data_IF_964016266498
#
_entry.id   IF_964016266498
#
_cell.length_a   1.000
_cell.length_b   1.000
_cell.length_c   1.000
_cell.angle_alpha   90.00
_cell.angle_beta   90.00
_cell.angle_gamma   90.00
#
_symmetry.space_group_name_H-M   'P 1'
#
loop_
_entity.id
_entity.type
_entity.pdbx_description
1 polymer ?
#
# COMPACT_ATOMS: atom_id res chain seq x y z
N UNK A 1 4.38 -5.53 -6.53
CA UNK A 1 4.98 -6.79 -5.55
C UNK A 1 4.46 -7.99 -4.47
N UNK A 2 5.33 -8.68 -4.76
CA UNK A 2 4.62 -9.74 -3.91
C UNK A 2 6.17 -11.09 -4.00
N UNK A 3 5.94 -11.35 -2.33
CA UNK A 3 7.62 -12.18 -2.27
C UNK A 3 6.33 -13.87 -1.80
N UNK A 4 5.44 -13.58 -1.65
CA UNK A 4 4.47 -15.42 -1.94
C UNK A 4 4.42 -16.12 -2.90
N UNK A 5 5.33 -17.00 -3.06
CA UNK A 5 5.22 -18.12 -4.31
C UNK A 5 4.35 -18.07 -5.03
N UNK A 6 3.15 -18.17 -4.23
CA UNK A 6 1.65 -19.11 -4.65
C UNK A 6 0.76 -18.29 -5.25
N UNK A 7 0.87 -16.82 -4.42
CA UNK A 7 0.20 -15.70 -4.50
C UNK A 7 0.51 -14.97 -5.83
N UNK A 8 1.85 -14.75 -5.79
CA UNK A 8 2.81 -14.10 -7.24
C UNK A 8 2.12 -15.40 -8.46
N UNK A 9 2.23 -16.86 -8.43
CA UNK A 9 1.71 -17.48 -9.43
C UNK A 9 0.68 -16.84 -9.99
N UNK A 10 -0.20 -16.55 -8.90
CA UNK A 10 -1.67 -16.55 -9.25
C UNK A 10 -1.84 -15.70 -10.23
N UNK A 11 -1.00 -14.50 -9.44
CA UNK A 11 -0.77 -12.72 -9.63
C UNK A 11 -0.53 -12.84 -11.26
N UNK A 12 0.38 -13.24 -11.73
CA UNK A 12 1.12 -13.56 -12.75
C UNK A 12 0.36 -14.28 -13.92
N UNK A 13 -0.56 -15.56 -13.56
CA UNK A 13 -1.73 -15.74 -14.81
C UNK A 13 -2.45 -14.90 -14.75
N UNK A 14 -3.55 -14.26 -14.38
CA UNK A 14 -4.46 -13.41 -14.24
C UNK A 14 -3.58 -12.39 -15.34
N UNK A 15 -2.50 -11.88 -15.07
CA UNK A 15 -1.97 -10.67 -15.79
C UNK A 15 -1.26 -11.25 -17.34
N UNK A 16 -0.94 -12.61 -17.27
CA UNK A 16 -1.04 -13.37 -18.88
C UNK A 16 -2.48 -13.43 -19.03
N UNK A 17 -3.47 -13.48 -18.33
CA UNK A 17 -4.57 -13.95 -19.23
C UNK A 17 -5.38 -12.42 -19.56
N UNK A 18 -4.76 -11.31 -19.29
CA UNK A 18 -5.02 -9.51 -19.54
C UNK A 18 -3.87 -8.88 -19.64
N UNK A 19 -3.28 -9.40 -21.28
CA UNK A 19 -2.06 -8.49 -20.74
C UNK A 19 -1.91 -7.08 -21.12
N UNK A 20 -1.68 -5.87 -20.29
CA UNK A 20 -1.48 -4.83 -20.77
C UNK A 20 -0.50 -4.26 -21.01
N UNK A 21 0.29 -3.49 -22.08
CA UNK A 21 1.34 -2.73 -22.08
C UNK A 21 2.34 -2.22 -20.93
N UNK A 22 1.69 -1.39 -20.11
CA UNK A 22 1.55 -0.39 -19.24
C UNK A 22 1.78 -1.29 -17.57
N UNK A 23 1.38 -2.55 -17.68
CA UNK A 23 1.35 -3.65 -16.54
C UNK A 23 2.64 -4.61 -16.43
N UNK A 24 2.91 -4.39 -15.13
CA UNK A 24 4.55 -5.03 -15.28
C UNK A 24 4.26 -5.64 -13.69
N UNK A 25 4.63 -7.17 -13.39
CA UNK A 25 4.56 -7.91 -12.24
C UNK A 25 6.35 -8.21 -11.73
N UNK A 26 5.81 -7.87 -10.55
CA UNK A 26 7.87 -8.01 -9.62
C UNK A 26 7.33 -9.22 -8.58
N UNK A 27 8.39 -10.51 -8.96
CA UNK A 27 8.28 -11.62 -7.76
C UNK A 27 9.25 -10.80 -6.68
N UNK A 28 9.32 -10.12 -5.52
CA UNK A 28 10.31 -9.76 -4.89
C UNK A 28 9.20 -9.76 -3.24
N UNK A 29 10.40 -8.86 -2.56
CA UNK A 29 10.57 -8.60 -1.33
C UNK A 29 11.06 -6.55 -1.36
N UNK A 30 9.30 -6.56 -0.78
CA UNK A 30 9.80 -4.88 -0.52
C UNK A 30 10.42 -3.90 -0.08
N UNK A 31 10.82 -5.33 0.72
CA UNK A 31 12.69 -4.51 1.52
C UNK A 31 13.74 -3.79 0.04
N UNK A 32 13.49 -4.23 -0.95
CA UNK A 32 14.53 -4.05 -1.85
C UNK A 32 13.96 -2.96 -2.47
N UNK A 33 12.77 -2.23 -2.60
CA UNK A 33 12.15 -1.63 -3.43
C UNK A 33 13.39 -0.25 -4.01
N UNK A 34 14.39 0.31 -3.02
CA UNK A 34 15.72 0.92 -3.22
C UNK A 34 16.28 0.60 -3.98
N UNK A 35 16.18 -1.06 -4.46
CA UNK A 35 17.25 -1.38 -5.20
C UNK A 35 16.67 -1.76 -6.98
N UNK A 36 15.11 -1.39 -6.59
CA UNK A 36 14.53 -2.07 -7.90
C UNK A 36 14.08 -0.53 -8.85
N UNK A 37 13.57 0.31 -8.08
CA UNK A 37 13.24 1.82 -8.39
C UNK A 37 14.47 3.12 -7.65
N UNK A 38 14.66 3.89 -8.91
CA UNK A 38 15.55 4.79 -8.75
C UNK A 38 15.06 5.61 -8.07
N UNK A 39 15.81 6.91 -7.84
CA UNK A 39 14.97 7.72 -6.97
C UNK A 39 14.17 8.81 -8.06
N UNK A 40 13.04 9.11 -6.82
CA UNK A 40 11.73 9.69 -7.69
C UNK A 40 11.11 9.11 -9.06
N UNK A 41 11.30 7.32 -8.89
CA UNK A 41 11.06 6.86 -10.47
C UNK A 41 9.58 6.18 -10.25
N UNK A 42 8.98 6.76 -8.64
CA UNK A 42 7.32 6.33 -8.58
C UNK A 42 6.48 7.25 -8.13
N UNK A 43 5.23 7.61 -8.58
CA UNK A 43 4.59 8.52 -8.50
C UNK A 43 3.92 8.06 -7.02
N UNK A 44 2.79 6.80 -7.02
CA UNK A 44 2.14 6.14 -5.81
C UNK A 44 3.13 4.62 -5.43
N UNK A 45 2.93 4.64 -4.03
CA UNK A 45 2.66 3.62 -3.45
C UNK A 45 1.34 2.70 -2.99
N UNK A 46 1.28 2.05 -3.68
CA UNK A 46 -0.20 1.63 -3.09
C UNK A 46 -0.19 0.52 -2.04
N UNK A 47 -0.63 0.40 -0.70
CA UNK A 47 -0.97 -0.88 0.42
C UNK A 47 -2.07 -1.36 0.44
N UNK A 48 -2.38 -2.34 0.45
CA UNK A 48 -3.67 -2.62 0.21
C UNK A 48 -3.60 -4.35 1.04
N UNK A 49 -4.69 -3.96 2.39
CA UNK A 49 -4.77 -5.24 2.99
C UNK A 49 -3.69 -5.96 3.32
N UNK A 50 -2.30 -5.20 3.65
CA UNK A 50 -1.48 -5.58 4.78
C UNK A 50 -1.37 -6.35 5.78
N UNK A 51 -0.70 -7.55 5.96
CA UNK A 51 -0.12 -7.84 7.28
C UNK A 51 -0.29 -7.04 8.39
N UNK A 52 -1.28 -6.85 9.24
CA UNK A 52 -1.54 -6.02 10.47
C UNK A 52 -0.24 -6.38 11.63
N UNK A 53 0.46 -7.63 11.33
CA UNK A 53 1.42 -7.95 12.59
C UNK A 53 1.12 -7.19 14.20
N UNK A 54 -0.02 -8.03 14.99
CA UNK A 54 -0.43 -7.50 15.65
C UNK A 54 0.33 -7.59 16.80
N UNK A 55 1.68 -8.56 16.90
CA UNK A 55 2.34 -8.66 18.37
C UNK A 55 3.46 -7.60 17.91
N UNK A 56 3.05 -6.62 19.40
CA UNK A 56 4.88 -5.29 19.59
C UNK A 56 6.23 -5.74 18.77
N UNK A 57 6.45 -7.06 18.92
CA UNK A 57 7.96 -7.78 18.68
C UNK A 57 8.17 -7.67 16.99
N UNK A 58 7.03 -7.75 16.60
CA UNK A 58 6.74 -7.99 14.76
C UNK A 58 6.35 -6.27 14.42
N UNK A 59 6.55 -5.30 14.93
CA UNK A 59 6.13 -3.92 14.49
C UNK A 59 6.75 -3.36 13.30
N UNK A 60 8.18 -3.73 13.53
CA UNK A 60 9.29 -3.65 12.40
C UNK A 60 9.02 -4.31 11.00
N UNK A 61 7.95 -5.53 10.56
CA UNK A 61 7.22 -5.38 9.92
C UNK A 61 6.41 -4.95 9.16
N UNK A 62 5.68 -4.02 9.96
CA UNK A 62 4.64 -3.27 9.18
C UNK A 62 4.78 -2.69 8.16
N UNK A 63 4.22 -2.53 6.70
CA UNK A 63 4.91 -1.70 5.65
C UNK A 63 4.79 0.06 5.81
N UNK A 64 3.92 -0.06 6.82
CA UNK A 64 4.17 1.61 7.38
C UNK A 64 5.02 1.80 8.55
N UNK A 65 6.14 0.69 9.34
CA UNK A 65 7.14 1.24 9.77
C UNK A 65 7.93 2.45 9.49
N UNK A 66 8.67 2.94 10.36
CA UNK A 66 9.88 3.82 9.71
C UNK A 66 10.70 3.71 8.47
N UNK A 67 11.28 2.65 8.84
CA UNK A 67 12.85 2.54 7.49
C UNK A 67 11.90 2.20 6.30
N UNK A 68 10.57 1.12 6.68
CA UNK A 68 9.66 1.06 4.85
C UNK A 68 9.66 2.54 4.38
N UNK A 69 9.07 3.69 5.03
CA UNK A 69 8.55 5.10 4.84
C UNK A 69 9.73 5.61 4.36
N UNK A 70 11.02 5.56 5.01
CA UNK A 70 12.30 6.07 4.22
C UNK A 70 12.68 5.06 2.83
N UNK A 71 12.42 4.04 2.94
CA UNK A 71 12.52 3.57 1.40
C UNK A 71 11.53 4.26 0.33
N UNK A 72 10.34 4.42 0.60
CA UNK A 72 9.44 4.77 -0.01
C UNK A 72 9.56 6.37 -0.62
N UNK A 73 9.92 7.08 0.32
CA UNK A 73 10.24 8.56 0.67
C UNK A 73 11.51 8.46 -0.82
N UNK A 74 12.19 7.98 -0.52
CA UNK A 74 13.56 7.81 -1.46
C UNK A 74 13.35 7.62 -3.03
N UNK A 75 12.34 6.81 -3.29
CA UNK A 75 11.87 6.27 -4.75
C UNK A 75 10.57 7.02 -5.11
N UNK A 76 10.32 7.78 -3.91
CA UNK A 76 8.96 8.57 -4.73
C UNK A 76 9.05 10.04 -5.11
N UNK A 77 8.23 10.22 -5.98
CA UNK A 77 8.49 11.69 -6.56
C UNK A 77 8.25 12.43 -5.61
N UNK A 78 8.62 13.99 -5.62
CA UNK A 78 8.44 15.21 -4.74
C UNK A 78 7.00 15.18 -4.69
N UNK A 79 6.09 14.90 -5.16
CA UNK A 79 4.64 14.55 -5.24
C UNK A 79 3.53 13.51 -4.57
N UNK A 80 4.80 12.58 -4.37
CA UNK A 80 4.72 11.49 -4.86
C UNK A 80 3.58 11.02 -3.18
N UNK A 81 2.83 9.91 -3.46
CA UNK A 81 1.88 9.32 -2.53
C UNK A 81 2.02 8.20 -2.01
N UNK A 82 1.59 8.02 -1.12
CA UNK A 82 1.49 6.47 -0.37
C UNK A 82 -0.14 6.23 -0.19
N UNK A 83 -0.94 5.30 -0.77
CA UNK A 83 -2.18 4.82 -0.68
C UNK A 83 -2.56 3.55 -0.32
N UNK A 84 -3.09 3.99 1.31
CA UNK A 84 -2.98 2.65 1.76
C UNK A 84 -4.84 2.53 1.95
N UNK A 85 -4.93 1.23 1.88
CA UNK A 85 -6.44 0.49 2.32
C UNK A 85 -6.74 -0.74 3.40
N UNK A 86 -7.37 -0.81 4.42
CA UNK A 86 -7.19 -1.72 5.16
C UNK A 86 -8.74 -2.25 5.68
N UNK A 87 -8.82 -3.50 6.32
CA UNK A 87 -9.99 -3.82 7.05
C UNK A 87 -9.47 -3.71 8.40
N UNK A 88 -8.30 -3.49 8.74
CA UNK A 88 -7.74 -4.00 10.33
C UNK A 88 -7.61 -2.53 10.65
N UNK A 89 -8.34 -2.05 12.06
CA UNK A 89 -7.83 -0.97 12.49
C UNK A 89 -7.57 -0.44 13.48
N UNK A 90 -6.86 -1.68 14.08
CA UNK A 90 -5.13 -1.63 14.76
C UNK A 90 -4.28 -1.30 13.61
N UNK A 91 -4.31 -2.00 12.83
CA UNK A 91 -3.20 -1.27 11.71
C UNK A 91 -3.25 0.16 11.18
N UNK A 92 -4.28 0.16 10.85
CA UNK A 92 -4.91 1.80 10.75
C UNK A 92 -4.59 2.79 11.13
N UNK A 93 -4.84 2.62 12.12
CA UNK A 93 -4.79 3.96 13.77
C UNK A 93 -2.97 3.91 13.97
N UNK A 94 -2.31 2.27 14.14
CA UNK A 94 -0.86 2.88 13.69
C UNK A 94 -0.60 3.46 12.68
N UNK A 95 -0.75 3.53 11.61
CA UNK A 95 -0.70 3.65 10.09
C UNK A 95 -0.75 5.61 10.50
N UNK A 96 -1.75 5.74 10.31
CA UNK A 96 -1.83 7.19 11.19
C UNK A 96 -0.80 7.63 11.35
N UNK A 97 -0.51 7.60 12.83
CA UNK A 97 0.41 7.77 13.59
C UNK A 97 1.97 7.65 13.04
N UNK A 98 2.41 6.43 12.67
CA UNK A 98 3.77 6.28 11.85
C UNK A 98 3.73 6.94 10.89
N UNK A 99 2.76 7.14 10.09
CA UNK A 99 3.30 7.96 8.77
C UNK A 99 3.16 9.33 9.24
N UNK A 100 2.30 9.74 9.75
CA UNK A 100 2.10 10.95 10.21
C UNK A 100 3.04 11.59 10.72
N UNK A 101 3.82 10.87 11.25
CA UNK A 101 4.86 11.57 12.46
C UNK A 101 6.07 11.49 11.63
N UNK A 102 6.09 11.04 9.90
CA UNK A 102 7.43 10.75 9.15
C UNK A 102 7.44 12.16 8.47
N UNK A 103 8.21 12.14 7.53
CA UNK A 103 7.62 13.20 5.97
C UNK A 103 6.84 12.70 5.46
N UNK A 104 5.65 12.48 5.55
CA UNK A 104 4.13 12.97 4.70
C UNK A 104 3.29 13.38 5.85
N UNK A 105 2.27 13.86 4.51
CA UNK A 105 1.57 14.77 5.50
C UNK A 105 0.21 13.85 4.76
N UNK A 106 -1.11 14.00 5.84
CA UNK A 106 -2.34 13.21 5.09
C UNK A 106 -2.83 14.46 4.16
N UNK A 107 -3.26 13.29 3.32
CA UNK A 107 -4.19 14.49 2.61
C UNK A 107 -5.55 13.64 1.81
N UNK A 108 -5.80 12.68 2.80
CA UNK A 108 -7.20 12.53 2.60
C UNK A 108 -7.43 11.12 3.89
N UNK A 109 -8.28 10.57 4.49
CA UNK A 109 -8.89 9.92 5.41
C UNK A 109 -10.22 9.47 5.20
N UNK A 110 -10.54 7.99 4.87
CA UNK A 110 -12.25 7.56 5.28
C UNK A 110 -11.89 6.08 6.10
N UNK A 111 -12.91 6.14 7.13
CA UNK A 111 -13.28 5.45 8.27
C UNK A 111 -14.31 4.19 7.94
N UNK A 112 -14.81 4.49 6.90
CA UNK A 112 -15.49 3.63 6.05
C UNK A 112 -15.60 4.05 4.31
N UNK A 113 -14.81 3.45 4.11
CA UNK A 113 -14.51 3.62 2.44
C UNK A 113 -15.86 2.97 1.64
N UNK A 114 -15.84 3.59 0.90
CA UNK A 114 -17.24 2.64 -0.33
C UNK A 114 -16.65 3.54 -1.89
N UNK A 115 -15.81 2.87 -2.60
CA UNK A 115 -16.15 3.41 -4.27
C UNK A 115 -17.32 2.83 -5.00
N UNK A 116 -17.30 4.12 -5.92
CA UNK A 116 -17.75 3.60 -6.96
C UNK A 116 -17.52 3.69 -8.19
N UNK A 117 -16.27 3.88 -7.85
CA UNK A 117 -15.23 4.20 -9.21
C UNK A 117 -14.79 3.01 -9.96
N UNK A 118 -15.04 2.63 -10.82
CA UNK A 118 -14.51 1.82 -11.71
C UNK A 118 -12.86 1.74 -11.93
N UNK A 119 -12.17 2.58 -11.91
CA UNK A 119 -10.53 2.75 -11.85
C UNK A 119 -10.21 1.92 -10.24
N UNK A 120 -10.85 2.43 -9.56
CA UNK A 120 -10.34 1.26 -8.14
C UNK A 120 -11.00 0.30 -8.34
N UNK A 121 -10.53 -0.54 -8.59
CA UNK A 121 -11.12 -1.93 -9.02
C UNK A 121 -11.21 -2.71 -7.24
N UNK A 122 -12.60 -3.16 -7.22
CA UNK A 122 -13.07 -3.99 -6.27
C UNK A 122 -12.79 -5.31 -5.95
N UNK A 123 -11.63 -5.43 -5.23
CA UNK A 123 -10.99 -6.76 -5.08
C UNK A 123 -12.15 -7.92 -4.90
N UNK A 124 -11.81 -8.94 -5.02
CA UNK A 124 -12.72 -10.36 -4.50
C UNK A 124 -12.84 -9.80 -2.62
N UNK A 125 -12.20 -9.69 -2.37
CA UNK A 125 -11.74 -9.37 -0.86
C UNK A 125 -12.74 -8.21 -0.49
N UNK A 126 -12.59 -6.95 -0.66
CA UNK A 126 -13.28 -5.83 -0.93
C UNK A 126 -15.04 -6.45 -1.06
N UNK A 127 -15.10 -7.06 -2.04
CA UNK A 127 -17.00 -7.24 -2.35
C UNK A 127 -17.39 -7.85 -0.97
N UNK A 128 -16.63 -9.34 -0.45
CA UNK A 128 -16.89 -10.30 0.69
C UNK A 128 -17.02 -9.62 1.77
N UNK A 129 -16.23 -8.33 2.01
CA UNK A 129 -15.93 -7.48 3.24
C UNK A 129 -17.19 -6.15 3.09
N UNK A 130 -17.44 -5.83 2.19
CA UNK A 130 -18.53 -4.93 1.51
C UNK A 130 -20.01 -5.64 2.43
N UNK A 131 -20.24 -7.24 1.94
CA UNK A 131 -21.11 -7.87 1.75
C UNK A 131 -21.46 -7.91 3.57
N UNK A 132 -20.70 -8.18 4.27
CA UNK A 132 -20.64 -8.21 5.61
C UNK A 132 -20.09 -7.18 6.71
N UNK A 133 -21.01 -6.21 6.17
CA UNK A 133 -20.63 -4.70 5.97
C UNK A 133 -19.83 -4.77 7.12
N UNK A 134 -18.50 -4.77 6.92
CA UNK A 134 -17.38 -3.94 7.83
C UNK A 134 -16.75 -3.00 7.23
N UNK A 135 -16.40 -2.36 8.13
CA UNK A 135 -15.95 -0.48 7.18
C UNK A 135 -14.21 -1.04 6.23
N UNK A 136 -13.92 -0.62 5.63
CA UNK A 136 -12.27 -0.77 5.13
C UNK A 136 -12.29 1.03 5.12
N UNK A 137 -11.04 0.73 6.02
CA UNK A 137 -10.12 2.42 6.00
C UNK A 137 -9.45 1.97 5.07
N UNK A 138 -9.28 3.83 4.22
CA UNK A 138 -8.28 4.13 3.76
C UNK A 138 -8.08 5.53 4.03
N UNK A 139 -6.38 5.72 3.49
CA UNK A 139 -5.61 6.99 4.09
C UNK A 139 -4.98 7.46 2.78
N UNK A 140 -4.59 8.13 2.12
CA UNK A 140 -3.22 8.68 1.35
C UNK A 140 -2.55 9.68 2.63
N UNK A 141 -1.49 9.65 1.97
CA UNK A 141 -0.61 10.68 2.61
C UNK A 141 0.63 11.23 1.08
N UNK A 142 0.48 12.06 1.60
CA UNK A 142 1.68 12.73 0.08
C UNK A 142 3.06 13.38 0.71
N UNK A 143 4.25 12.90 -0.01
CA UNK A 143 5.37 13.34 0.49
C UNK A 143 5.61 14.74 0.54
N UNK A 144 6.07 15.24 2.00
CA UNK A 144 6.55 16.63 2.18
C UNK A 144 7.84 17.27 1.74
N UNK A 145 7.54 18.18 1.13
CA UNK A 145 9.29 18.97 0.86
C UNK A 145 9.45 19.21 2.22
N UNK A 146 10.66 18.55 2.22
CA UNK A 146 11.88 19.30 3.32
C UNK A 146 12.54 20.04 2.48
N UNK A 147 12.29 21.44 2.88
CA UNK A 147 13.54 22.48 2.70
C UNK A 147 14.41 22.33 3.63
#
# INVERSE_FOLDING_TARGET
MERDFTTSSIALKKLESNPGERKRFIYGDAEKLSEMFGPKEVDVVHLNFSDPWKKNRHEKRRLTYKTKLDDYYDVLTDTGEIWMKTDNVGLFNYSLVSVGSHKFELVDVHVDFRTTDDNDPFTEYERKFHEMGQPIFRAIWRKKDVK
#
